data_IF_942232216609
#
_entry.id   IF_942232216609
#
_cell.length_a   1.000
_cell.length_b   1.000
_cell.length_c   1.000
_cell.angle_alpha   90.00
_cell.angle_beta   90.00
_cell.angle_gamma   90.00
#
_symmetry.space_group_name_H-M   'P 1'
#
loop_
_entity.id
_entity.type
_entity.pdbx_description
1 polymer ?
#
# COMPACT_ATOMS: atom_id res chain seq x y z
N UNK A 1 6.55 26.93 -3.22
CA UNK A 1 8.09 27.33 -2.37
C UNK A 1 8.67 26.04 -2.09
N UNK A 2 9.25 25.68 -2.82
CA UNK A 2 9.74 24.24 -2.16
C UNK A 2 10.68 24.61 -0.70
N UNK A 3 10.41 23.77 0.40
CA UNK A 3 10.71 24.44 1.43
C UNK A 3 12.12 23.64 1.69
N UNK A 4 12.82 24.31 2.73
CA UNK A 4 13.90 23.61 2.87
C UNK A 4 13.66 22.07 3.49
N UNK A 5 12.69 21.83 4.45
CA UNK A 5 11.82 20.85 5.34
C UNK A 5 11.48 19.70 3.96
N UNK A 6 11.06 20.05 2.89
CA UNK A 6 10.76 18.99 1.98
C UNK A 6 11.89 18.40 1.44
N UNK A 7 13.24 19.10 1.34
CA UNK A 7 14.50 19.08 0.71
C UNK A 7 15.16 18.16 1.33
N UNK A 8 15.35 18.30 2.82
CA UNK A 8 15.55 17.38 4.24
C UNK A 8 15.25 16.16 4.04
N UNK A 9 13.60 15.71 3.96
CA UNK A 9 12.74 14.91 3.75
C UNK A 9 13.48 14.02 2.65
N UNK A 10 13.56 14.47 1.61
CA UNK A 10 13.62 13.92 0.07
C UNK A 10 15.46 13.65 0.26
N UNK A 11 16.11 14.12 0.95
CA UNK A 11 17.63 13.92 1.42
C UNK A 11 17.39 12.31 2.07
N UNK A 12 16.97 12.66 3.38
CA UNK A 12 16.98 11.33 3.70
C UNK A 12 16.07 10.33 3.58
N UNK A 13 15.58 10.15 2.35
CA UNK A 13 14.93 9.38 1.50
C UNK A 13 16.33 8.93 0.43
N UNK A 14 17.25 9.14 0.47
CA UNK A 14 17.76 9.41 -0.27
C UNK A 14 19.54 8.78 -0.13
N UNK A 15 19.17 9.00 1.72
CA UNK A 15 20.38 8.55 2.56
C UNK A 15 21.27 9.82 2.80
N UNK A 16 20.99 10.94 2.07
CA UNK A 16 21.81 12.39 1.72
C UNK A 16 21.60 13.66 3.21
N UNK A 17 21.05 13.11 4.21
CA UNK A 17 20.34 14.15 5.31
C UNK A 17 20.39 12.72 6.00
N UNK A 18 20.70 13.33 7.39
CA UNK A 18 20.06 12.66 8.72
C UNK A 18 19.01 12.57 9.46
N UNK A 19 18.64 11.84 10.20
CA UNK A 19 17.39 12.07 10.90
C UNK A 19 17.32 13.05 11.81
N UNK A 20 18.41 13.52 12.83
CA UNK A 20 18.65 14.55 13.38
C UNK A 20 18.73 15.87 12.90
N UNK A 21 19.22 16.05 11.27
CA UNK A 21 18.71 17.00 11.00
C UNK A 21 17.49 17.57 10.43
N UNK A 22 16.77 16.80 9.61
CA UNK A 22 15.11 16.89 9.61
C UNK A 22 14.56 17.41 10.90
N UNK A 23 14.93 16.74 12.27
CA UNK A 23 14.11 16.62 13.64
C UNK A 23 14.95 18.55 14.13
N UNK A 24 15.96 18.58 13.83
CA UNK A 24 16.71 20.20 14.39
C UNK A 24 15.62 21.01 13.24
N UNK A 25 15.44 20.87 12.18
CA UNK A 25 14.87 22.25 11.47
C UNK A 25 13.43 21.65 11.40
N UNK A 26 12.66 20.63 11.77
CA UNK A 26 11.09 20.59 12.24
C UNK A 26 10.96 21.63 13.85
N UNK A 27 11.97 21.31 14.89
CA UNK A 27 11.94 22.25 16.36
C UNK A 27 12.56 23.74 15.62
N UNK A 28 13.38 23.93 14.83
CA UNK A 28 13.83 25.28 14.46
C UNK A 28 12.62 26.08 13.91
N UNK A 29 11.50 25.38 13.11
CA UNK A 29 10.96 26.04 12.15
C UNK A 29 9.71 25.37 12.17
N UNK A 30 8.88 24.98 13.07
CA UNK A 30 7.67 24.28 12.72
C UNK A 30 6.55 25.11 11.88
N UNK A 31 6.84 26.39 11.54
CA UNK A 31 5.93 26.72 10.51
C UNK A 31 6.27 25.75 8.64
N UNK A 32 7.13 25.53 8.88
CA UNK A 32 7.75 25.08 7.62
C UNK A 32 6.72 23.66 7.28
N UNK A 33 6.54 23.33 8.72
CA UNK A 33 5.39 21.66 8.43
C UNK A 33 3.83 22.04 7.45
N UNK A 34 3.78 23.51 7.32
CA UNK A 34 2.21 24.04 6.86
C UNK A 34 2.46 24.39 5.33
N UNK A 35 3.99 24.27 4.84
CA UNK A 35 4.29 25.07 3.81
C UNK A 35 3.66 23.76 3.24
N UNK A 36 2.99 23.84 1.84
CA UNK A 36 2.87 22.47 0.94
C UNK A 36 3.85 22.74 -0.33
N UNK A 37 4.44 21.48 -0.45
CA UNK A 37 5.40 21.35 -1.98
C UNK A 37 4.82 22.03 -3.24
N UNK A 38 5.40 23.08 -4.01
CA UNK A 38 4.92 23.33 -5.03
C UNK A 38 4.97 22.33 -6.48
N UNK A 39 5.63 21.01 -6.44
CA UNK A 39 5.49 19.90 -7.11
C UNK A 39 4.42 19.57 -7.29
N UNK A 40 4.15 18.74 -8.41
CA UNK A 40 2.63 18.63 -9.09
C UNK A 40 1.88 17.71 -8.02
N UNK A 41 2.22 17.14 -7.22
CA UNK A 41 1.62 16.34 -5.81
C UNK A 41 0.81 17.38 -4.81
N UNK A 42 1.37 18.33 -4.87
CA UNK A 42 0.83 19.26 -3.45
C UNK A 42 0.91 18.68 -2.21
N UNK A 43 2.05 18.03 -2.00
CA UNK A 43 2.34 16.88 -0.64
C UNK A 43 3.06 18.57 0.00
N UNK A 44 2.41 18.03 1.64
CA UNK A 44 2.33 18.65 2.95
C UNK A 44 4.12 17.66 3.05
N UNK A 45 4.99 18.32 3.85
CA UNK A 45 5.48 17.80 5.00
C UNK A 45 5.37 16.20 5.02
N UNK A 46 4.27 16.61 6.12
CA UNK A 46 3.73 14.93 6.71
C UNK A 46 2.99 14.37 5.94
N UNK A 47 2.49 14.61 4.84
CA UNK A 47 2.15 13.48 3.61
C UNK A 47 3.36 12.88 3.35
N UNK A 48 4.53 13.48 2.75
CA UNK A 48 5.96 12.77 2.14
C UNK A 48 6.59 11.70 3.28
N UNK A 49 6.25 12.48 4.36
CA UNK A 49 7.24 11.70 5.60
C UNK A 49 6.37 10.29 5.45
N UNK A 50 4.89 10.39 5.84
CA UNK A 50 3.91 8.94 5.61
C UNK A 50 4.26 8.34 4.92
N UNK A 51 4.40 9.20 3.24
CA UNK A 51 4.01 8.13 2.26
C UNK A 51 5.74 7.93 1.88
N UNK A 52 7.14 7.99 2.26
CA UNK A 52 8.32 7.68 2.15
C UNK A 52 8.60 6.70 3.49
N UNK A 53 7.84 6.27 4.16
CA UNK A 53 7.63 5.28 5.56
C UNK A 53 9.26 6.18 6.10
N UNK A 54 9.28 7.30 6.48
CA UNK A 54 10.53 8.43 7.33
C UNK A 54 9.93 7.19 9.02
N UNK A 55 11.14 7.71 9.27
CA UNK A 55 11.10 7.23 11.05
C UNK A 55 9.95 7.43 11.51
N UNK A 56 9.56 6.97 12.58
CA UNK A 56 8.39 7.44 13.21
C UNK A 56 8.90 8.77 14.09
N UNK A 57 9.97 8.63 14.75
CA UNK A 57 9.87 10.13 15.84
C UNK A 57 9.71 11.12 14.64
N UNK A 58 9.88 11.33 13.47
CA UNK A 58 9.86 12.16 12.30
C UNK A 58 8.34 12.64 12.33
N UNK A 59 7.83 11.73 11.53
CA UNK A 59 6.05 11.74 11.34
C UNK A 59 5.50 12.47 13.00
N UNK A 60 6.02 11.53 13.68
CA UNK A 60 5.43 12.51 14.89
C UNK A 60 5.77 14.11 15.66
N UNK A 61 7.38 14.29 15.72
CA UNK A 61 7.82 15.62 15.39
C UNK A 61 6.77 17.04 14.58
N UNK A 62 6.39 15.70 13.22
CA UNK A 62 5.65 16.65 12.05
C UNK A 62 4.21 16.74 12.62
N UNK A 63 3.40 15.79 13.18
CA UNK A 63 2.20 15.91 13.35
C UNK A 63 2.07 17.27 14.87
N UNK A 64 3.27 16.70 15.50
CA UNK A 64 2.98 17.63 16.88
C UNK A 64 3.52 19.15 16.38
N UNK A 65 4.28 19.39 15.30
CA UNK A 65 4.64 20.70 14.77
C UNK A 65 3.68 21.86 14.08
N UNK A 66 2.44 20.37 13.55
CA UNK A 66 1.80 21.31 12.88
C UNK A 66 0.06 20.44 12.94
N UNK A 67 -0.66 20.60 13.79
CA UNK A 67 -1.52 19.32 13.58
C UNK A 67 -2.67 19.13 12.67
N UNK A 68 -3.21 21.05 12.16
CA UNK A 68 -3.99 21.21 11.33
C UNK A 68 -3.45 20.40 9.63
N UNK A 69 -2.29 20.43 9.69
CA UNK A 69 -2.44 19.61 8.43
C UNK A 69 -2.48 17.95 8.11
N UNK A 70 -2.76 17.52 9.46
CA UNK A 70 -4.16 16.10 9.51
C UNK A 70 -4.98 16.14 9.01
N UNK A 71 -5.90 17.80 8.78
CA UNK A 71 -6.93 17.70 8.34
C UNK A 71 -6.99 17.98 6.77
N UNK A 72 -5.88 17.79 6.05
CA UNK A 72 -5.75 18.30 4.94
C UNK A 72 -5.56 16.95 3.43
N UNK A 73 -6.03 16.95 2.38
CA UNK A 73 -5.51 16.11 1.64
C UNK A 73 -5.11 16.75 1.01
N UNK A 74 -3.87 15.70 0.04
CA UNK A 74 -3.43 15.88 -0.92
C UNK A 74 -4.14 15.93 -2.45
N UNK A 75 -3.50 15.72 -3.65
CA UNK A 75 -3.86 15.69 -4.76
C UNK A 75 -4.26 14.79 -5.20
N UNK A 76 -4.56 13.13 -4.56
CA UNK A 76 -4.93 11.79 -4.41
C UNK A 76 -6.56 11.86 -3.83
N UNK A 77 -6.66 13.41 -2.94
CA UNK A 77 -8.02 13.42 -1.65
C UNK A 77 -7.09 12.08 -0.63
N UNK A 78 -6.43 11.92 -0.59
CA UNK A 78 -5.34 11.03 0.39
C UNK A 78 -5.48 12.18 1.42
N UNK A 79 -5.88 12.02 2.84
CA UNK A 79 -5.40 12.30 4.14
C UNK A 79 -3.84 11.87 4.32
N UNK A 80 -3.25 12.13 5.28
CA UNK A 80 -2.07 11.57 6.21
C UNK A 80 -2.05 10.54 6.47
N UNK A 81 -3.43 9.81 6.89
CA UNK A 81 -3.48 8.64 7.99
C UNK A 81 -3.80 7.68 6.53
N UNK A 82 -4.39 7.68 5.11
CA UNK A 82 -3.79 6.76 3.79
C UNK A 82 -2.88 6.51 3.79
N UNK A 83 -1.44 7.45 3.44
CA UNK A 83 -0.49 6.80 3.57
C UNK A 83 0.82 6.27 4.65
N UNK A 84 -0.44 6.63 6.24
CA UNK A 84 0.21 6.35 7.22
C UNK A 84 -0.25 4.87 7.25
N UNK A 85 -1.13 4.50 6.75
CA UNK A 85 -1.58 2.69 6.82
C UNK A 85 -0.91 2.18 5.42
N UNK A 86 -0.84 3.20 4.52
CA UNK A 86 -0.43 1.87 3.48
C UNK A 86 1.22 2.05 3.14
N UNK A 87 2.17 2.89 4.32
CA UNK A 87 3.66 2.27 4.30
C UNK A 87 4.03 2.30 5.38
N UNK A 88 3.61 3.14 6.83
CA UNK A 88 4.28 2.88 7.74
C UNK A 88 3.75 1.92 8.75
N UNK A 89 2.20 1.59 8.99
CA UNK A 89 2.04 0.51 9.89
C UNK A 89 2.09 0.47 11.29
N UNK A 90 2.64 2.12 11.95
CA UNK A 90 2.99 2.75 13.18
C UNK A 90 1.69 2.71 14.00
N UNK A 91 1.35 1.94 14.88
CA UNK A 91 0.13 2.01 15.92
C UNK A 91 0.42 3.55 16.42
N UNK A 92 1.87 4.31 16.77
CA UNK A 92 1.71 5.45 17.58
C UNK A 92 1.31 6.76 16.35
N UNK A 93 1.48 6.40 15.43
CA UNK A 93 1.84 7.43 14.28
C UNK A 93 0.05 7.27 13.50
N UNK A 94 -0.47 6.37 13.46
CA UNK A 94 -1.93 5.93 12.66
C UNK A 94 -2.63 6.85 14.25
N UNK A 95 -2.67 6.08 15.52
CA UNK A 95 -3.75 6.96 16.87
C UNK A 95 -3.06 8.18 16.73
N UNK A 96 -1.73 8.95 16.43
CA UNK A 96 -1.88 10.80 16.63
C UNK A 96 -2.79 10.86 15.41
N UNK A 97 -2.45 10.29 14.02
CA UNK A 97 -3.43 11.09 13.11
C UNK A 97 -5.20 10.71 13.32
N UNK A 98 -5.24 9.62 13.83
CA UNK A 98 -6.74 9.59 14.21
C UNK A 98 -7.40 10.39 15.66
N UNK A 99 -6.36 10.79 16.11
CA UNK A 99 -6.72 11.84 17.58
C UNK A 99 -6.80 13.09 16.84
N UNK A 100 -5.65 13.49 15.92
CA UNK A 100 -5.89 15.17 15.13
C UNK A 100 -6.31 15.32 14.64
N UNK A 101 -7.53 14.02 13.80
CA UNK A 101 -8.30 14.26 12.35
C UNK A 101 -9.38 12.84 12.76
N UNK A 102 -10.28 12.29 13.76
CA UNK A 102 -11.04 11.20 13.41
C UNK A 102 -11.61 10.75 12.13
N UNK A 103 -12.48 12.11 11.73
CA UNK A 103 -12.59 11.42 10.25
C UNK A 103 -12.06 11.15 9.31
N UNK A 104 -11.21 11.72 8.75
CA UNK A 104 -10.11 11.20 8.60
C UNK A 104 -10.39 9.44 7.47
N UNK A 105 -10.52 8.78 9.23
CA UNK A 105 -11.26 7.46 8.50
C UNK A 105 -12.16 6.87 7.48
N UNK A 106 -13.25 7.99 7.90
CA UNK A 106 -14.42 7.75 6.67
C UNK A 106 -14.41 8.65 5.49
N UNK A 107 -13.56 9.20 5.37
CA UNK A 107 -13.37 9.94 4.01
C UNK A 107 -12.64 8.89 2.85
N UNK A 108 -13.23 9.11 2.18
CA UNK A 108 -12.99 8.08 0.38
C UNK A 108 -11.30 9.16 -0.08
N UNK A 109 -10.47 8.75 -0.42
CA UNK A 109 -10.12 9.13 -1.61
C UNK A 109 -9.90 9.26 -2.95
N UNK A 110 -9.54 9.97 -4.41
CA UNK A 110 -9.99 9.94 -5.53
C UNK A 110 -10.12 7.99 -6.12
N UNK A 111 -9.38 7.25 -5.71
CA UNK A 111 -10.08 6.17 -5.80
C UNK A 111 -11.16 5.41 -5.10
N UNK A 112 -11.91 6.07 -4.29
CA UNK A 112 -13.40 5.90 -3.85
C UNK A 112 -12.37 4.58 -2.35
N UNK A 113 -11.35 4.76 -1.93
CA UNK A 113 -10.93 3.95 -0.93
C UNK A 113 -10.78 4.72 0.38
N UNK A 114 -11.07 4.02 1.46
CA UNK A 114 -11.05 4.86 2.51
C UNK A 114 -9.52 4.16 3.29
N UNK A 115 -9.00 4.79 4.51
CA UNK A 115 -7.64 4.59 4.54
C UNK A 115 -7.58 2.77 5.30
N UNK A 116 -8.53 2.06 5.37
CA UNK A 116 -8.84 0.75 5.89
C UNK A 116 -8.10 -0.17 4.72
N UNK A 117 -8.79 0.29 3.26
CA UNK A 117 -8.39 -0.57 1.90
C UNK A 117 -7.11 -0.46 1.86
N UNK A 118 -5.91 0.23 2.49
CA UNK A 118 -4.89 0.07 2.50
C UNK A 118 -3.44 -0.64 3.18
N UNK A 119 -4.49 -1.44 4.30
CA UNK A 119 -4.04 -2.03 5.15
C UNK A 119 -3.43 -3.52 4.46
N UNK A 120 -4.07 -3.55 3.32
CA UNK A 120 -3.16 -4.71 2.29
C UNK A 120 -2.17 -4.20 1.75
N UNK A 121 -1.36 -3.37 1.72
CA UNK A 121 -0.47 -2.61 1.23
C UNK A 121 0.85 -2.28 2.37
N UNK A 122 0.52 -2.58 3.26
CA UNK A 122 1.86 -2.38 4.40
C UNK A 122 1.97 -3.68 4.90
N UNK A 123 2.98 -4.16 4.59
CA UNK A 123 3.92 -5.58 5.40
C UNK A 123 4.27 -4.98 7.01
N UNK A 124 4.07 -3.92 7.45
CA UNK A 124 4.76 -3.64 8.76
C UNK A 124 2.83 -3.31 9.77
N UNK A 125 2.03 -2.90 9.13
CA UNK A 125 1.03 -2.71 10.03
C UNK A 125 0.60 -3.60 11.46
N UNK A 126 1.18 -3.02 12.60
CA UNK A 126 0.88 -3.89 13.85
C UNK A 126 -0.81 -3.88 13.97
N UNK A 127 -1.20 -5.33 14.83
CA UNK A 127 -2.20 -5.40 14.92
C UNK A 127 -3.35 -4.18 15.74
N UNK A 128 -2.04 -3.75 16.46
CA UNK A 128 -2.55 -2.30 17.14
C UNK A 128 -3.01 -1.31 16.50
N UNK A 129 -2.34 -1.19 15.43
CA UNK A 129 -2.66 -0.02 14.94
C UNK A 129 -3.60 -0.27 13.59
N UNK A 130 -4.03 -1.67 13.30
CA UNK A 130 -5.45 -1.91 12.62
C UNK A 130 -6.45 -1.72 13.62
N UNK A 131 -6.10 -2.32 14.52
CA UNK A 131 -7.20 -2.11 16.11
C UNK A 131 -7.75 -0.69 16.00
N UNK A 132 -6.69 0.48 16.03
CA UNK A 132 -6.83 1.74 16.33
C UNK A 132 -7.88 2.42 15.13
N UNK A 133 -7.30 1.55 13.90
CA UNK A 133 -8.36 1.64 12.51
C UNK A 133 -9.77 1.93 12.56
N UNK A 134 -10.22 0.26 13.04
CA UNK A 134 -11.55 -0.20 13.41
C UNK A 134 -11.83 0.56 14.47
N UNK A 135 -11.24 1.54 15.72
CA UNK A 135 -11.99 2.33 16.51
C UNK A 135 -12.49 3.28 16.00
N UNK A 136 -11.65 4.30 15.21
CA UNK A 136 -12.11 5.29 14.52
C UNK A 136 -13.27 5.42 13.76
N UNK A 137 -13.46 3.76 12.66
CA UNK A 137 -14.58 3.57 12.22
C UNK A 137 -15.14 2.28 12.10
N UNK A 138 -15.62 1.74 12.75
CA UNK A 138 -15.63 0.60 12.71
C UNK A 138 -16.60 -0.63 11.05
N UNK A 139 -17.12 0.56 10.57
CA UNK A 139 -18.49 0.02 9.63
C UNK A 139 -17.31 0.00 8.25
N UNK A 140 -16.26 0.62 8.20
CA UNK A 140 -14.73 0.72 7.09
C UNK A 140 -15.08 -0.96 6.47
N UNK A 141 -14.37 -1.82 7.63
CA UNK A 141 -14.26 -3.47 6.75
C UNK A 141 -15.50 -3.70 5.90
N UNK A 142 -16.38 -2.93 5.98
CA UNK A 142 -17.94 -3.60 4.85
C UNK A 142 -17.64 -2.50 3.64
N UNK A 143 -17.02 -1.30 3.97
CA UNK A 143 -17.47 0.02 2.75
C UNK A 143 -16.87 -1.05 1.88
N UNK A 144 -17.03 -0.19 0.42
CA UNK A 144 -16.68 -0.78 -0.74
C UNK A 144 -15.70 0.88 -1.33
N UNK A 145 -14.78 0.55 -1.80
CA UNK A 145 -14.20 1.43 -2.75
C UNK A 145 -14.60 1.63 -4.41
N UNK A 146 -13.88 2.24 -5.18
CA UNK A 146 -15.00 2.56 -6.35
C UNK A 146 -14.94 1.33 -7.50
N UNK A 147 -14.04 0.39 -7.85
CA UNK A 147 -14.02 -1.11 -7.80
C UNK A 147 -15.21 -1.99 -7.26
N UNK A 148 -15.80 -1.36 -6.32
CA UNK A 148 -16.64 -2.47 -5.45
C UNK A 148 -15.54 -3.23 -4.47
N UNK A 149 -14.66 -3.18 -4.29
CA UNK A 149 -13.88 -4.16 -3.14
C UNK A 149 -13.84 -3.53 -1.87
N UNK A 150 -14.32 -4.67 -1.29
CA UNK A 150 -13.62 -4.24 0.71
C UNK A 150 -12.49 -4.47 1.16
N UNK A 151 -12.25 -3.86 2.21
CA UNK A 151 -10.80 -3.64 2.88
C UNK A 151 -10.00 -5.22 2.46
N UNK A 152 -10.81 -6.37 2.97
CA UNK A 152 -10.38 -7.70 2.42
C UNK A 152 -9.94 -8.08 1.12
N UNK A 153 -9.94 -7.19 0.34
CA UNK A 153 -10.21 -7.72 -0.84
C UNK A 153 -9.34 -6.64 -2.08
N UNK A 154 -9.01 -5.40 -1.34
CA UNK A 154 -8.84 -4.24 -2.08
C UNK A 154 -7.21 -3.73 -2.74
N UNK A 155 -6.41 -5.35 -2.59
CA UNK A 155 -5.07 -5.40 -3.24
C UNK A 155 -4.99 -5.30 -4.25
N UNK A 156 -4.66 -3.85 -4.30
CA UNK A 156 -3.99 -3.46 -6.04
C UNK A 156 -3.17 -3.82 -6.72
N UNK A 157 -2.09 -4.50 -5.85
CA UNK A 157 -0.89 -5.28 -6.51
C UNK A 157 -1.42 -6.14 -7.42
N UNK A 158 -0.33 -6.23 -9.01
CA UNK A 158 -0.31 -7.64 -9.96
C UNK A 158 -0.31 -9.25 -9.45
N UNK A 159 -1.37 -9.74 -9.43
CA UNK A 159 -1.41 -10.81 -8.60
C UNK A 159 -2.41 -10.81 -7.59
N UNK A 160 -2.59 -9.99 -6.69
CA UNK A 160 -3.76 -9.72 -6.08
C UNK A 160 -3.00 -10.09 -4.25
N UNK A 161 -2.01 -10.53 -3.82
CA UNK A 161 -1.17 -11.03 -3.01
C UNK A 161 -1.38 -9.35 -1.83
N UNK A 162 -1.74 -10.07 -0.95
CA UNK A 162 -1.63 -8.39 0.60
C UNK A 162 -0.49 -8.89 1.26
N UNK A 163 0.34 -8.01 1.12
CA UNK A 163 1.45 -7.74 2.34
C UNK A 163 0.90 -7.57 3.32
N UNK A 164 -0.46 -7.20 4.13
CA UNK A 164 -0.46 -7.34 5.10
C UNK A 164 -0.12 -8.84 6.25
N UNK A 165 0.45 -8.19 7.55
CA UNK A 165 0.22 -9.77 8.36
C UNK A 165 -0.57 -10.39 8.49
N UNK A 166 -0.51 -11.69 8.42
CA UNK A 166 -1.68 -12.58 8.58
C UNK A 166 -2.80 -12.79 10.04
N UNK A 167 -2.19 -11.84 11.17
CA UNK A 167 -2.94 -11.63 12.20
C UNK A 167 -4.43 -10.41 12.03
N UNK A 168 -3.68 -8.88 10.80
CA UNK A 168 -4.24 -8.44 10.51
C UNK A 168 -5.44 -9.12 9.32
N UNK A 169 -4.83 -9.81 8.52
CA UNK A 169 -6.34 -10.58 7.61
C UNK A 169 -6.73 -11.57 8.24
N UNK A 170 -6.45 -11.96 9.35
CA UNK A 170 -7.33 -12.72 10.43
C UNK A 170 -8.35 -12.14 11.08
N UNK A 171 -7.97 -10.65 11.58
CA UNK A 171 -8.83 -9.87 11.88
C UNK A 171 -9.80 -9.24 10.93
N UNK A 172 -9.64 -8.97 9.67
CA UNK A 172 -10.57 -8.48 8.95
C UNK A 172 -11.36 -9.32 8.15
N UNK A 173 -10.61 -10.76 8.33
CA UNK A 173 -11.87 -12.01 7.66
C UNK A 173 -12.65 -12.17 8.81
N UNK A 174 -12.32 -12.24 10.28
CA UNK A 174 -13.26 -12.37 10.97
C UNK A 174 -14.32 -10.86 11.45
N UNK A 175 -13.66 -9.94 11.29
CA UNK A 175 -14.68 -8.53 11.03
C UNK A 175 -15.91 -8.80 9.73
N UNK A 176 -15.36 -9.68 8.35
CA UNK A 176 -16.34 -9.18 7.21
C UNK A 176 -16.00 -10.78 6.65
N UNK A 177 -16.84 -11.88 7.40
CA UNK A 177 -16.57 -13.34 6.76
C UNK A 177 -17.03 -13.46 5.16
N UNK A 178 -17.70 -12.99 5.07
CA UNK A 178 -18.77 -13.25 3.75
C UNK A 178 -17.73 -12.62 2.70
N UNK A 179 -17.02 -11.90 2.90
CA UNK A 179 -15.87 -11.01 1.93
C UNK A 179 -15.02 -12.10 1.11
N UNK A 180 -14.40 -13.35 2.39
CA UNK A 180 -14.12 -14.88 1.46
C UNK A 180 -14.66 -14.80 0.09
N UNK A 181 -16.11 -15.20 0.31
CA UNK A 181 -16.62 -16.35 -0.83
C UNK A 181 -17.27 -14.86 -1.67
N UNK A 182 -16.46 -13.67 -1.86
CA UNK A 182 -16.44 -12.89 -2.87
C UNK A 182 -15.71 -13.04 -3.85
N UNK A 183 -15.23 -14.05 -4.71
CA UNK A 183 -14.85 -14.28 -5.84
C UNK A 183 -14.78 -12.86 -6.48
N UNK A 184 -13.46 -12.50 -6.11
CA UNK A 184 -13.15 -11.21 -6.94
C UNK A 184 -13.91 -10.78 -8.91
N UNK A 185 -14.93 -10.01 -8.86
CA UNK A 185 -15.85 -10.26 -9.89
C UNK A 185 -14.75 -10.02 -11.07
N UNK A 186 -14.68 -10.85 -12.20
CA UNK A 186 -14.25 -10.98 -13.47
C UNK A 186 -15.05 -9.99 -13.97
N UNK A 187 -16.16 -9.11 -13.49
CA UNK A 187 -16.37 -8.15 -14.60
C UNK A 187 -15.13 -7.11 -14.24
N UNK A 188 -14.44 -6.64 -13.75
CA UNK A 188 -12.90 -5.30 -13.26
C UNK A 188 -12.07 -5.80 -14.10
N UNK A 189 -11.83 -6.89 -14.75
CA UNK A 189 -11.19 -7.10 -16.04
C UNK A 189 -11.04 -6.23 -16.86
N UNK A 190 -10.32 -5.32 -17.65
CA UNK A 190 -10.25 -4.95 -18.97
C UNK A 190 -11.08 -6.26 -20.17
N UNK A 191 -11.85 -5.48 -21.29
CA UNK A 191 -12.63 -6.29 -21.69
C UNK A 191 -12.15 -7.73 -22.63
N UNK A 192 -10.57 -7.83 -22.81
CA UNK A 192 -10.38 -9.04 -23.43
C UNK A 192 -10.45 -10.29 -22.15
N UNK A 193 -10.53 -10.13 -20.73
CA UNK A 193 -10.47 -11.27 -19.82
C UNK A 193 -11.69 -11.53 -19.47
N UNK A 194 -12.99 -11.13 -19.98
CA UNK A 194 -14.52 -11.10 -20.17
C UNK A 194 -15.07 -12.38 -20.53
N UNK A 195 -14.48 -12.71 -21.95
CA UNK A 195 -14.80 -13.87 -22.59
C UNK A 195 -14.62 -15.19 -22.19
N UNK A 196 -14.20 -15.35 -21.28
CA UNK A 196 -13.67 -16.67 -20.72
C UNK A 196 -14.71 -17.15 -19.41
N UNK A 197 -15.46 -17.94 -19.79
CA UNK A 197 -16.76 -17.73 -18.88
C UNK A 197 -16.80 -19.23 -18.66
N UNK A 198 -17.06 -18.87 -17.31
CA UNK A 198 -17.00 -19.43 -16.03
C UNK A 198 -15.80 -21.02 -15.81
N UNK A 199 -14.90 -21.50 -15.09
CA UNK A 199 -14.23 -22.50 -14.44
C UNK A 199 -12.78 -23.04 -15.35
N UNK A 200 -12.05 -21.99 -14.96
CA UNK A 200 -10.55 -22.17 -15.39
C UNK A 200 -9.83 -21.20 -14.23
N UNK A 201 -9.10 -21.80 -12.84
CA UNK A 201 -8.07 -21.60 -12.28
C UNK A 201 -7.03 -20.64 -13.18
N UNK A 202 -6.87 -19.20 -12.17
CA UNK A 202 -6.05 -18.22 -12.73
C UNK A 202 -4.53 -19.01 -12.97
N UNK A 203 -4.52 -20.31 -12.45
CA UNK A 203 -3.27 -21.09 -12.23
C UNK A 203 -2.73 -21.86 -13.54
N UNK A 204 -4.44 -22.48 -13.83
CA UNK A 204 -4.22 -22.40 -15.63
C UNK A 204 -3.95 -21.61 -16.67
N UNK A 205 -4.53 -20.84 -16.71
CA UNK A 205 -4.68 -19.71 -17.64
C UNK A 205 -2.95 -18.61 -17.63
N UNK A 206 -2.49 -19.00 -16.44
CA UNK A 206 -1.24 -18.83 -16.50
C UNK A 206 -0.06 -19.64 -17.21
N UNK A 207 -0.90 -20.93 -16.80
CA UNK A 207 0.25 -22.45 -17.56
C UNK A 207 -0.56 -22.31 -18.76
N UNK A 208 -1.13 -21.97 -19.66
CA UNK A 208 -1.54 -21.95 -20.76
C UNK A 208 -1.14 -20.58 -21.77
N UNK A 209 -0.74 -19.72 -21.10
CA UNK A 209 -0.09 -18.32 -21.26
C UNK A 209 1.15 -18.44 -21.61
N UNK A 210 2.17 -18.98 -20.64
CA UNK A 210 3.26 -19.38 -20.56
C UNK A 210 3.53 -19.94 -21.48
N UNK A 211 3.01 -21.01 -22.36
CA UNK A 211 2.63 -21.84 -23.32
C UNK A 211 2.60 -21.49 -24.66
N UNK A 212 2.05 -20.73 -24.60
CA UNK A 212 1.82 -19.47 -25.76
C UNK A 212 2.41 -18.39 -25.89
N UNK A 213 3.62 -17.69 -25.35
CA UNK A 213 4.40 -16.50 -25.31
C UNK A 213 5.77 -17.43 -25.76
N UNK A 214 5.92 -18.70 -25.28
CA UNK A 214 7.10 -19.51 -26.00
C UNK A 214 6.91 -20.36 -27.36
N UNK A 215 5.65 -19.98 -27.72
CA UNK A 215 5.84 -20.53 -29.51
C UNK A 215 5.75 -19.08 -30.38
N UNK A 216 6.10 -18.14 -30.14
CA UNK A 216 5.79 -17.01 -31.25
C UNK A 216 7.84 -16.31 -30.93
N UNK A 217 8.30 -16.90 -30.32
CA UNK A 217 10.30 -16.62 -30.14
C UNK A 217 11.08 -17.00 -29.39
N UNK A 218 11.42 -18.35 -30.50
CA UNK A 218 12.79 -19.22 -30.14
C UNK A 218 12.91 -19.81 -32.00
N UNK A 219 14.18 -19.93 -32.21
CA UNK A 219 14.91 -20.26 -34.05
C UNK A 219 15.75 -21.20 -33.29
N UNK A 220 15.17 -21.85 -32.00
CA UNK A 220 16.53 -22.48 -31.53
C UNK A 220 16.04 -23.89 -31.60
N UNK A 221 16.21 -25.12 -32.28
CA UNK A 221 15.36 -26.40 -32.25
C UNK A 221 15.23 -27.06 -31.11
N UNK A 222 15.19 -26.91 -29.47
CA UNK A 222 14.80 -27.33 -28.71
C UNK A 222 13.25 -28.13 -28.60
N UNK A 223 12.88 -28.90 -28.45
CA UNK A 223 11.11 -29.64 -27.96
C UNK A 223 11.50 -28.79 -27.44
N UNK A 224 9.65 -27.82 -27.01
CA UNK A 224 9.15 -27.19 -25.83
C UNK A 224 9.19 -28.61 -24.36
N UNK A 225 9.26 -29.46 -24.57
CA UNK A 225 9.35 -30.21 -23.71
C UNK A 225 10.77 -30.66 -23.30
N UNK A 226 11.74 -30.21 -23.87
CA UNK A 226 13.03 -30.93 -22.94
C UNK A 226 13.62 -28.96 -22.53
N UNK A 227 13.13 -28.16 -23.20
CA UNK A 227 13.12 -26.57 -22.27
C UNK A 227 12.71 -26.91 -21.17
N UNK A 228 11.31 -27.37 -20.82
CA UNK A 228 10.53 -27.63 -19.31
C UNK A 228 11.21 -28.18 -18.69
N UNK A 229 11.83 -29.44 -19.26
CA UNK A 229 12.65 -30.62 -18.47
C UNK A 229 14.01 -29.58 -17.80
N UNK A 230 14.46 -28.98 -18.40
CA UNK A 230 15.99 -27.53 -18.22
C UNK A 230 15.72 -26.67 -17.23
N UNK A 231 14.29 -26.36 -17.12
CA UNK A 231 13.93 -25.45 -16.40
C UNK A 231 13.52 -25.55 -14.54
N UNK A 232 12.99 -27.26 -14.79
CA UNK A 232 12.52 -27.67 -13.64
C UNK A 232 13.93 -28.68 -13.01
N UNK A 233 14.80 -28.54 -14.04
CA UNK A 233 16.30 -28.94 -13.03
C UNK A 233 16.92 -28.37 -12.35
N UNK A 234 16.69 -26.89 -12.91
CA UNK A 234 17.58 -25.87 -12.30
C UNK A 234 16.91 -25.53 -10.99
N UNK A 235 15.49 -25.24 -10.85
CA UNK A 235 14.59 -25.19 -9.96
C UNK A 235 14.81 -26.07 -8.53
N UNK A 236 15.37 -27.42 -9.35
CA UNK A 236 16.07 -28.95 -8.04
C UNK A 236 17.11 -28.55 -7.65
N UNK A 237 18.36 -27.40 -8.27
CA UNK A 237 19.22 -27.07 -7.71
C UNK A 237 19.90 -26.06 -7.00
N UNK A 238 18.53 -25.05 -6.86
CA UNK A 238 19.21 -23.83 -6.32
C UNK A 238 18.35 -23.86 -5.01
N UNK A 239 17.63 -25.46 -4.82
CA UNK A 239 17.41 -25.21 -3.00
C UNK A 239 18.48 -26.32 -2.13
N UNK A 240 19.63 -26.29 -2.97
CA UNK A 240 20.99 -27.31 -2.26
C UNK A 240 22.43 -26.38 -2.05
N UNK A 241 22.56 -24.89 -2.34
CA UNK A 241 23.35 -24.23 -2.30
C UNK A 241 23.26 -22.71 -1.14
N UNK A 242 22.87 -23.43 0.36
CA UNK A 242 23.44 -22.10 1.27
C UNK A 242 23.05 -23.30 2.17
N UNK A 243 23.74 -23.92 2.70
CA UNK A 243 24.82 -24.57 3.87
C UNK A 243 25.84 -24.52 4.57
#
# INVERSE_FOLDING_TARGET
>A
MKTRLHDLINGLRRGANTESEVLAEIKARPESAEQKDTSDSLLYPLHMACHHNLPTPIILALIGACPPVAKVQDRQGCYPLHWAVNAVGSAGVIRSLVRAYPDAARHRDNYGKLPMHYVNECSNLSAEAFQELRKAYPAAVQDRDAHGNVPLNASVIDGGYSHAPAEVLEALEEANPEAKSEKRSVSNLPGRFQTLGRRVSLSQVMFDEARSDVLEGSDDGISPEDYIRELESRQSTDSFKNL
#
